data_IF_397073655176
#
_entry.id   IF_397073655176
#
_cell.length_a   1.000
_cell.length_b   1.000
_cell.length_c   1.000
_cell.angle_alpha   90.00
_cell.angle_beta   90.00
_cell.angle_gamma   90.00
#
_symmetry.space_group_name_H-M   'P 1'
#
loop_
_entity.id
_entity.type
_entity.pdbx_description
1 polymer ?
#
# COMPACT_ATOMS: atom_id res chain seq x y z
N UNK A 1 -37.00 -22.29 -5.24
CA UNK A 1 -36.99 -21.81 -6.58
C UNK A 1 -36.55 -22.50 -7.57
N UNK A 2 -36.97 -23.36 -8.40
CA UNK A 2 -36.64 -24.13 -8.90
C UNK A 2 -35.11 -23.69 -10.19
N UNK A 3 -34.38 -24.75 -10.84
CA UNK A 3 -33.12 -24.10 -11.63
C UNK A 3 -33.32 -24.83 -12.35
N UNK A 4 -33.06 -23.51 -14.22
CA UNK A 4 -33.06 -24.44 -15.41
C UNK A 4 -31.60 -24.30 -15.56
N UNK A 5 -30.98 -25.02 -15.66
CA UNK A 5 -29.70 -25.13 -16.42
C UNK A 5 -29.76 -24.86 -18.17
N UNK A 6 -29.27 -24.38 -19.17
CA UNK A 6 -28.83 -24.05 -20.26
C UNK A 6 -27.25 -24.46 -20.92
N UNK A 7 -27.40 -25.86 -21.58
CA UNK A 7 -26.21 -25.81 -21.73
C UNK A 7 -25.78 -24.95 -23.11
N UNK A 8 -24.80 -24.33 -23.69
CA UNK A 8 -24.74 -22.86 -24.50
C UNK A 8 -23.39 -23.76 -25.11
N UNK A 9 -23.31 -23.81 -26.50
CA UNK A 9 -22.36 -23.86 -27.70
C UNK A 9 -22.38 -23.98 -28.15
N UNK A 10 -21.08 -23.77 -29.30
CA UNK A 10 -21.30 -24.16 -30.87
C UNK A 10 -21.81 -25.41 -31.77
N UNK A 11 -21.97 -25.50 -32.73
CA UNK A 11 -22.23 -27.14 -32.89
C UNK A 11 -20.53 -27.50 -33.12
N UNK A 12 -21.11 -28.91 -32.76
CA UNK A 12 -19.94 -29.62 -32.75
C UNK A 12 -19.41 -29.19 -31.11
N UNK A 13 -19.99 -28.61 -30.51
CA UNK A 13 -18.95 -28.08 -28.70
C UNK A 13 -19.64 -30.11 -27.63
N UNK A 14 -19.84 -30.77 -28.04
CA UNK A 14 -20.14 -31.90 -27.34
C UNK A 14 -21.62 -31.45 -26.16
N UNK A 15 -22.40 -30.77 -26.65
CA UNK A 15 -23.38 -30.56 -25.81
C UNK A 15 -24.08 -32.43 -25.64
N UNK A 16 -24.95 -32.57 -27.08
CA UNK A 16 -25.58 -33.92 -26.89
C UNK A 16 -24.69 -34.71 -26.27
N UNK A 17 -23.46 -35.22 -26.10
CA UNK A 17 -22.24 -36.01 -25.70
C UNK A 17 -22.21 -35.80 -24.17
N UNK A 18 -22.64 -34.66 -23.60
CA UNK A 18 -22.54 -34.46 -21.99
C UNK A 18 -24.30 -34.87 -21.51
N UNK A 19 -25.22 -34.23 -22.27
CA UNK A 19 -26.41 -34.75 -21.57
C UNK A 19 -26.51 -36.20 -21.85
N UNK A 20 -26.10 -37.03 -22.79
CA UNK A 20 -26.16 -38.44 -22.90
C UNK A 20 -25.08 -39.23 -21.51
N UNK A 21 -24.40 -38.60 -21.36
CA UNK A 21 -23.73 -39.29 -20.25
C UNK A 21 -24.12 -39.10 -18.80
N UNK A 22 -25.33 -37.62 -18.53
CA UNK A 22 -25.75 -37.13 -17.36
C UNK A 22 -27.01 -37.93 -17.23
N UNK A 23 -27.70 -38.23 -18.89
CA UNK A 23 -29.18 -39.42 -18.45
C UNK A 23 -28.91 -40.34 -17.60
N UNK A 24 -28.22 -40.80 -17.18
CA UNK A 24 -27.73 -42.05 -16.32
C UNK A 24 -27.88 -41.69 -14.61
N UNK A 25 -28.36 -40.42 -14.36
CA UNK A 25 -28.43 -39.90 -13.11
C UNK A 25 -29.54 -39.41 -13.05
N UNK A 26 -30.42 -40.13 -11.74
CA UNK A 26 -32.20 -39.64 -11.54
C UNK A 26 -32.25 -38.53 -10.78
N UNK A 27 -31.45 -37.43 -10.22
CA UNK A 27 -31.10 -36.05 -9.51
C UNK A 27 -31.91 -34.98 -10.29
N UNK A 28 -31.96 -34.94 -11.34
CA UNK A 28 -32.10 -33.93 -12.89
C UNK A 28 -33.54 -34.11 -13.64
N UNK A 29 -34.12 -33.60 -14.02
CA UNK A 29 -34.54 -33.73 -15.65
C UNK A 29 -34.06 -33.13 -16.76
N UNK A 30 -33.23 -34.06 -17.48
CA UNK A 30 -32.82 -33.79 -18.78
C UNK A 30 -34.35 -33.41 -19.48
N UNK A 31 -34.65 -32.27 -20.25
CA UNK A 31 -35.89 -31.88 -21.13
C UNK A 31 -35.67 -32.20 -22.36
N UNK A 32 -36.79 -32.60 -22.94
CA UNK A 32 -36.44 -32.74 -24.52
C UNK A 32 -37.40 -31.79 -24.75
N UNK A 33 -36.65 -31.00 -25.95
CA UNK A 33 -37.30 -29.59 -26.58
C UNK A 33 -38.24 -30.42 -28.02
N UNK A 34 -39.22 -29.52 -28.27
CA UNK A 34 -39.75 -30.16 -29.91
C UNK A 34 -39.49 -29.97 -31.15
N UNK A 35 -39.96 -30.08 -31.85
CA UNK A 35 -39.37 -29.61 -33.25
C UNK A 35 -40.36 -29.81 -34.47
N UNK A 36 -40.24 -28.89 -35.68
CA UNK A 36 -41.13 -29.58 -36.74
C UNK A 36 -39.86 -30.25 -37.71
N UNK A 37 -38.91 -30.22 -37.53
CA UNK A 37 -37.96 -30.93 -38.45
C UNK A 37 -37.86 -32.37 -38.43
N UNK A 38 -37.90 -33.25 -39.52
CA UNK A 38 -38.22 -34.15 -39.51
C UNK A 38 -36.58 -34.99 -38.94
N UNK A 39 -36.98 -36.04 -38.35
CA UNK A 39 -35.33 -36.75 -37.27
C UNK A 39 -34.33 -36.81 -38.70
N UNK A 40 -33.45 -37.04 -38.05
CA UNK A 40 -32.32 -37.50 -39.08
C UNK A 40 -31.91 -38.87 -39.29
N UNK A 41 -32.31 -39.78 -37.98
CA UNK A 41 -31.92 -41.26 -37.98
C UNK A 41 -33.43 -42.18 -37.19
N UNK A 42 -33.35 -42.85 -37.82
CA UNK A 42 -34.53 -43.66 -36.64
C UNK A 42 -34.74 -43.60 -35.38
N UNK A 43 -33.29 -43.50 -35.21
CA UNK A 43 -33.22 -43.49 -33.43
C UNK A 43 -32.56 -42.21 -32.78
N UNK A 44 -33.47 -40.65 -33.71
CA UNK A 44 -33.00 -39.94 -33.25
C UNK A 44 -34.07 -39.44 -31.91
N UNK A 45 -33.43 -39.63 -31.02
CA UNK A 45 -34.48 -38.94 -29.67
C UNK A 45 -33.87 -37.58 -28.81
N UNK A 46 -33.14 -36.91 -29.29
CA UNK A 46 -33.30 -35.72 -29.44
C UNK A 46 -33.80 -34.43 -29.04
N UNK A 47 -34.84 -34.82 -29.80
CA UNK A 47 -36.48 -34.31 -30.02
C UNK A 47 -37.81 -34.38 -29.75
N UNK A 48 -38.57 -34.21 -29.23
CA UNK A 48 -40.09 -34.52 -29.75
C UNK A 48 -40.56 -33.77 -30.79
N UNK A 49 -40.82 -34.84 -32.11
CA UNK A 49 -40.94 -34.52 -33.59
C UNK A 49 -42.07 -34.55 -33.72
N UNK A 50 -42.87 -33.20 -34.03
CA UNK A 50 -44.47 -32.54 -34.22
C UNK A 50 -44.46 -32.42 -35.44
N UNK A 51 -45.72 -32.40 -35.85
CA UNK A 51 -46.24 -32.22 -37.16
C UNK A 51 -47.13 -31.31 -37.15
N UNK A 52 -47.70 -30.53 -35.84
CA UNK A 52 -48.74 -29.20 -35.56
C UNK A 52 -47.91 -28.95 -34.37
N UNK A 53 -47.62 -27.44 -34.67
CA UNK A 53 -47.23 -26.49 -34.04
C UNK A 53 -48.30 -25.68 -33.73
N UNK A 54 -48.56 -25.37 -32.01
CA UNK A 54 -49.54 -24.41 -31.19
C UNK A 54 -48.71 -24.11 -30.55
N UNK A 55 -48.53 -22.55 -30.47
CA UNK A 55 -47.78 -21.95 -30.14
C UNK A 55 -47.84 -21.70 -28.61
N UNK A 56 -49.54 -21.41 -28.12
CA UNK A 56 -49.36 -21.55 -26.95
C UNK A 56 -48.86 -22.50 -25.54
N UNK A 57 -48.74 -23.66 -26.14
CA UNK A 57 -47.81 -24.51 -26.02
C UNK A 57 -46.77 -24.77 -25.37
N UNK A 58 -45.85 -23.68 -25.96
CA UNK A 58 -44.75 -23.52 -25.75
C UNK A 58 -44.10 -22.42 -24.58
N UNK A 59 -43.27 -22.65 -24.08
CA UNK A 59 -43.04 -21.63 -23.40
C UNK A 59 -42.28 -20.90 -24.04
N UNK A 60 -41.13 -21.19 -25.01
CA UNK A 60 -40.60 -20.38 -25.88
C UNK A 60 -40.39 -21.08 -27.48
N UNK A 61 -40.21 -20.74 -28.03
CA UNK A 61 -40.16 -20.42 -29.88
C UNK A 61 -39.43 -20.21 -30.50
N UNK A 62 -38.20 -20.83 -31.62
CA UNK A 62 -37.19 -20.51 -31.96
C UNK A 62 -37.53 -20.68 -33.89
N UNK A 63 -37.61 -19.81 -34.53
CA UNK A 63 -37.66 -20.33 -36.10
C UNK A 63 -36.58 -20.29 -36.58
N UNK A 64 -36.17 -21.34 -37.39
CA UNK A 64 -34.98 -21.21 -38.07
C UNK A 64 -35.23 -21.88 -39.49
N UNK A 65 -35.48 -20.84 -40.03
CA UNK A 65 -35.75 -21.67 -41.72
C UNK A 65 -37.30 -21.23 -41.71
N UNK A 66 -37.82 -22.93 -41.82
CA UNK A 66 -39.64 -23.10 -41.97
C UNK A 66 -39.19 -24.03 -40.93
N UNK A 67 -38.11 -24.59 -40.19
CA UNK A 67 -38.89 -25.19 -38.89
C UNK A 67 -38.97 -24.42 -37.73
N UNK A 68 -39.16 -24.94 -36.58
CA UNK A 68 -39.94 -24.78 -35.57
C UNK A 68 -38.60 -25.07 -34.47
N UNK A 69 -38.31 -24.81 -33.20
CA UNK A 69 -37.56 -25.22 -32.22
C UNK A 69 -38.60 -25.05 -30.72
N UNK A 70 -38.55 -25.75 -30.12
CA UNK A 70 -39.27 -24.95 -28.65
C UNK A 70 -39.35 -25.86 -27.22
N UNK A 71 -39.66 -25.21 -26.68
CA UNK A 71 -39.79 -26.12 -25.34
C UNK A 71 -41.21 -26.06 -24.91
N UNK A 72 -41.91 -27.03 -24.33
CA UNK A 72 -43.60 -27.17 -24.14
C UNK A 72 -43.59 -26.73 -22.62
N UNK A 73 -44.60 -26.47 -22.35
CA UNK A 73 -44.72 -25.92 -20.74
C UNK A 73 -45.09 -26.89 -19.94
N UNK A 74 -45.47 -27.98 -20.33
CA UNK A 74 -45.56 -29.58 -20.18
C UNK A 74 -44.49 -29.98 -19.14
N UNK A 75 -43.05 -30.25 -20.55
CA UNK A 75 -42.15 -30.35 -19.79
C UNK A 75 -41.66 -29.20 -19.20
N UNK A 76 -41.28 -28.21 -18.93
CA UNK A 76 -41.01 -27.74 -17.33
C UNK A 76 -41.67 -27.60 -16.44
N UNK A 77 -43.06 -27.98 -16.50
CA UNK A 77 -43.76 -28.28 -15.56
C UNK A 77 -43.75 -29.43 -14.61
N UNK A 78 -42.58 -30.58 -15.25
CA UNK A 78 -42.16 -31.24 -14.46
C UNK A 78 -40.80 -31.61 -14.15
N UNK A 79 -40.26 -30.06 -14.11
CA UNK A 79 -38.94 -30.27 -13.04
C UNK A 79 -39.39 -29.73 -11.85
N UNK A 80 -39.17 -30.87 -11.10
CA UNK A 80 -38.91 -30.85 -9.78
C UNK A 80 -38.12 -29.70 -8.86
N UNK A 81 -36.73 -30.06 -9.04
CA UNK A 81 -35.84 -28.91 -8.83
C UNK A 81 -35.05 -28.64 -9.84
N UNK A 82 -34.37 -29.73 -10.64
CA UNK A 82 -33.37 -28.92 -11.59
C UNK A 82 -33.44 -29.50 -13.21
N UNK A 83 -33.74 -28.83 -13.87
CA UNK A 83 -34.12 -28.99 -15.33
C UNK A 83 -32.85 -28.78 -16.15
N UNK A 84 -32.68 -29.20 -17.02
CA UNK A 84 -31.13 -29.30 -18.02
C UNK A 84 -31.69 -29.33 -19.36
N UNK A 85 -31.48 -28.15 -20.17
CA UNK A 85 -32.17 -28.25 -21.74
C UNK A 85 -30.67 -27.51 -22.43
N UNK A 86 -30.63 -27.91 -24.28
CA UNK A 86 -29.64 -27.13 -25.00
C UNK A 86 -30.16 -25.76 -25.54
N UNK A 87 -29.17 -24.74 -25.93
CA UNK A 87 -29.19 -23.93 -26.07
C UNK A 87 -28.50 -23.87 -27.69
N UNK A 88 -29.01 -23.38 -28.92
CA UNK A 88 -27.78 -22.67 -29.88
C UNK A 88 -27.71 -21.04 -29.63
N UNK A 89 -26.28 -20.93 -29.40
CA UNK A 89 -25.42 -19.24 -28.67
C UNK A 89 -26.31 -18.41 -29.40
N UNK A 90 -26.86 -18.53 -30.66
CA UNK A 90 -27.45 -17.05 -31.79
C UNK A 90 -28.94 -17.11 -31.29
N UNK A 91 -29.40 -18.13 -30.61
CA UNK A 91 -31.00 -17.77 -30.06
C UNK A 91 -30.99 -17.46 -28.91
N UNK A 92 -30.10 -17.19 -27.81
CA UNK A 92 -29.99 -17.22 -26.57
C UNK A 92 -30.82 -15.87 -26.20
N UNK A 93 -31.09 -14.63 -26.67
CA UNK A 93 -31.98 -13.69 -26.66
C UNK A 93 -33.50 -14.12 -26.71
N UNK A 94 -34.08 -15.62 -27.17
CA UNK A 94 -35.28 -15.75 -26.94
C UNK A 94 -35.29 -16.05 -25.29
N UNK A 95 -34.75 -16.16 -24.49
CA UNK A 95 -34.64 -16.66 -22.89
C UNK A 95 -34.89 -15.36 -22.47
N UNK A 96 -34.58 -14.12 -22.44
CA UNK A 96 -35.13 -12.87 -21.83
C UNK A 96 -36.01 -12.59 -22.18
N UNK A 97 -36.39 -13.12 -22.96
CA UNK A 97 -38.09 -12.92 -23.45
C UNK A 97 -38.99 -13.41 -22.77
N UNK A 98 -38.83 -14.64 -22.86
CA UNK A 98 -40.10 -15.21 -22.09
C UNK A 98 -40.06 -15.16 -20.27
N UNK A 99 -41.49 -15.72 -20.47
CA UNK A 99 -41.82 -15.21 -18.50
C UNK A 99 -41.30 -16.83 -17.39
N UNK A 100 -40.33 -17.60 -18.27
CA UNK A 100 -39.86 -18.76 -17.76
C UNK A 100 -38.97 -18.45 -16.65
N UNK A 101 -38.31 -16.72 -16.43
CA UNK A 101 -37.36 -16.65 -15.50
C UNK A 101 -38.37 -16.08 -14.46
N UNK A 102 -39.36 -16.16 -14.04
CA UNK A 102 -40.62 -16.17 -13.25
C UNK A 102 -40.42 -17.37 -12.13
N UNK A 103 -40.92 -18.78 -12.82
CA UNK A 103 -40.60 -19.57 -12.42
C UNK A 103 -39.80 -20.35 -12.10
N UNK A 104 -38.33 -19.65 -12.57
CA UNK A 104 -37.13 -20.93 -12.90
C UNK A 104 -35.94 -19.86 -12.63
N UNK A 105 -35.15 -20.03 -11.71
CA UNK A 105 -33.43 -19.70 -12.15
C UNK A 105 -32.96 -19.79 -13.24
N UNK A 106 -32.30 -19.28 -14.32
CA UNK A 106 -31.10 -19.41 -15.48
C UNK A 106 -30.71 -19.64 -15.11
N UNK A 107 -29.43 -20.67 -15.16
CA UNK A 107 -28.21 -20.25 -15.12
C UNK A 107 -27.58 -21.26 -16.80
N UNK A 108 -26.95 -19.85 -17.10
CA UNK A 108 -26.47 -20.45 -18.33
C UNK A 108 -24.76 -21.50 -18.79
N UNK A 109 -24.60 -22.61 -18.80
CA UNK A 109 -23.70 -23.04 -18.90
C UNK A 109 -22.94 -23.11 -20.45
N UNK A 110 -21.58 -22.48 -20.38
CA UNK A 110 -20.78 -22.06 -21.93
C UNK A 110 -20.13 -22.92 -21.81
N UNK A 111 -19.87 -24.19 -22.89
CA UNK A 111 -18.98 -25.20 -23.34
C UNK A 111 -18.09 -25.00 -24.10
N UNK A 112 -17.17 -24.38 -24.11
CA UNK A 112 -16.38 -23.91 -25.18
C UNK A 112 -15.03 -24.25 -25.12
N UNK A 113 -15.57 -25.27 -25.93
CA UNK A 113 -14.16 -26.93 -26.58
C UNK A 113 -13.88 -26.41 -27.80
N UNK A 114 -14.26 -25.23 -28.38
CA UNK A 114 -13.74 -25.52 -29.98
C UNK A 114 -13.06 -23.70 -30.18
N UNK A 115 -11.96 -24.13 -30.25
CA UNK A 115 -11.17 -22.68 -30.35
C UNK A 115 -11.06 -22.05 -31.27
N UNK A 116 -11.25 -22.84 -32.65
CA UNK A 116 -11.09 -22.09 -33.56
C UNK A 116 -11.98 -22.00 -35.14
N UNK A 117 -12.53 -21.96 -36.21
CA UNK A 117 -12.88 -22.23 -37.04
C UNK A 117 -12.82 -23.51 -37.79
N UNK A 118 -11.68 -23.80 -37.68
CA UNK A 118 -11.26 -25.37 -38.74
C UNK A 118 -11.32 -26.30 -37.88
N UNK A 119 -11.46 -26.25 -36.47
CA UNK A 119 -11.82 -27.07 -35.34
C UNK A 119 -13.32 -27.46 -35.40
N UNK A 120 -14.10 -26.13 -35.76
CA UNK A 120 -15.42 -26.09 -35.50
C UNK A 120 -15.93 -27.20 -37.15
N UNK A 121 -15.31 -26.95 -37.80
CA UNK A 121 -15.42 -27.56 -39.77
C UNK A 121 -15.55 -29.22 -39.64
N UNK A 122 -14.37 -29.10 -39.20
CA UNK A 122 -13.86 -30.84 -38.32
C UNK A 122 -14.87 -31.70 -37.54
N UNK A 123 -14.89 -30.91 -36.56
CA UNK A 123 -15.94 -31.25 -35.88
C UNK A 123 -17.54 -31.61 -36.21
N UNK A 124 -18.13 -31.16 -36.96
CA UNK A 124 -19.12 -30.92 -37.53
C UNK A 124 -19.26 -32.32 -39.10
N UNK A 125 -17.46 -32.79 -39.25
CA UNK A 125 -17.50 -33.64 -40.55
C UNK A 125 -17.70 -32.61 -41.89
N UNK A 126 -17.26 -31.70 -41.79
CA UNK A 126 -17.82 -30.65 -42.85
C UNK A 126 -19.19 -31.03 -43.75
N UNK A 127 -19.84 -30.82 -42.63
CA UNK A 127 -21.41 -30.79 -42.99
C UNK A 127 -22.37 -29.39 -43.28
N UNK A 128 -22.48 -29.08 -44.59
CA UNK A 128 -22.55 -27.43 -45.31
C UNK A 128 -23.90 -27.09 -44.51
N UNK A 129 -24.71 -27.73 -43.54
CA UNK A 129 -25.94 -27.13 -43.02
C UNK A 129 -25.24 -27.30 -41.73
N UNK A 130 -23.93 -27.23 -41.29
CA UNK A 130 -23.56 -27.08 -39.83
C UNK A 130 -22.16 -25.98 -39.28
N UNK A 131 -21.74 -25.93 -40.73
CA UNK A 131 -20.37 -24.96 -41.02
C UNK A 131 -20.88 -23.33 -40.94
N UNK A 132 -20.07 -23.40 -39.39
CA UNK A 132 -20.10 -21.69 -39.35
C UNK A 132 -19.42 -20.79 -39.87
N UNK A 133 -19.72 -19.75 -40.66
CA UNK A 133 -18.98 -18.59 -41.09
C UNK A 133 -18.23 -17.94 -39.80
N UNK A 134 -17.09 -17.20 -40.91
CA UNK A 134 -16.26 -16.84 -39.58
C UNK A 134 -16.98 -15.27 -38.72
N UNK A 135 -18.07 -14.65 -39.34
CA UNK A 135 -19.30 -13.78 -38.66
C UNK A 135 -19.89 -14.33 -37.60
N UNK A 136 -20.36 -15.64 -37.92
CA UNK A 136 -21.77 -16.52 -36.92
C UNK A 136 -20.45 -16.86 -36.09
N UNK A 137 -19.47 -17.63 -36.25
CA UNK A 137 -18.48 -18.36 -35.21
C UNK A 137 -17.95 -17.36 -33.79
N UNK A 138 -17.19 -15.81 -34.46
CA UNK A 138 -17.23 -14.60 -33.62
C UNK A 138 -18.41 -14.46 -32.34
N UNK A 139 -19.63 -14.59 -33.17
CA UNK A 139 -21.01 -13.93 -32.72
C UNK A 139 -21.24 -14.92 -31.46
N UNK A 140 -21.19 -16.36 -31.60
CA UNK A 140 -21.51 -17.53 -31.31
C UNK A 140 -20.47 -17.52 -29.73
N UNK A 141 -19.40 -17.59 -30.06
CA UNK A 141 -18.51 -17.71 -28.83
C UNK A 141 -18.57 -16.60 -28.55
N UNK A 142 -18.70 -15.55 -28.74
CA UNK A 142 -18.82 -14.32 -27.70
C UNK A 142 -20.33 -14.43 -26.69
N UNK A 143 -20.95 -14.94 -27.55
CA UNK A 143 -21.96 -15.72 -26.47
C UNK A 143 -22.21 -16.96 -26.03
N UNK A 144 -21.22 -17.87 -25.93
CA UNK A 144 -20.56 -18.70 -24.74
C UNK A 144 -19.56 -17.80 -23.57
N UNK A 145 -18.71 -17.39 -24.57
CA UNK A 145 -18.13 -16.44 -23.32
C UNK A 145 -18.55 -15.88 -22.38
N UNK A 146 -19.94 -15.56 -22.69
CA UNK A 146 -21.09 -14.43 -21.68
C UNK A 146 -21.88 -14.99 -20.63
N UNK A 147 -22.18 -16.82 -20.89
CA UNK A 147 -22.60 -17.14 -20.28
C UNK A 147 -22.13 -17.29 -18.42
N UNK A 148 -23.26 -17.88 -18.06
CA UNK A 148 -23.20 -17.88 -16.18
C UNK A 148 -21.78 -18.30 -15.97
N UNK A 149 -21.43 -19.40 -16.12
CA UNK A 149 -20.27 -19.67 -16.63
C UNK A 149 -19.85 -20.60 -17.73
N UNK A 150 -18.48 -20.60 -17.58
CA UNK A 150 -17.76 -21.31 -19.43
C UNK A 150 -16.75 -22.04 -18.69
N UNK A 151 -16.72 -23.26 -19.23
CA UNK A 151 -16.03 -24.62 -19.08
C UNK A 151 -16.03 -25.17 -20.61
N UNK A 152 -13.92 -25.23 -20.32
CA UNK A 152 -13.59 -26.03 -21.50
C UNK A 152 -12.95 -27.14 -21.05
N UNK A 153 -11.95 -28.14 -21.91
CA UNK A 153 -11.39 -29.21 -21.74
C UNK A 153 -12.17 -30.30 -22.74
N UNK A 154 -11.36 -31.67 -22.31
CA UNK A 154 -12.01 -32.70 -22.84
C UNK A 154 -13.00 -33.14 -22.37
N UNK A 155 -14.07 -34.23 -22.83
CA UNK A 155 -15.12 -34.64 -22.72
C UNK A 155 -15.29 -35.13 -21.08
N UNK A 156 -14.67 -35.94 -20.18
CA UNK A 156 -14.37 -36.02 -18.91
C UNK A 156 -13.98 -34.88 -18.39
N UNK A 157 -13.73 -33.88 -18.66
CA UNK A 157 -13.44 -33.16 -17.48
C UNK A 157 -14.75 -31.77 -18.01
N UNK A 158 -15.96 -32.02 -19.06
CA UNK A 158 -16.88 -31.14 -18.99
C UNK A 158 -17.96 -32.06 -18.47
N UNK A 159 -17.52 -33.30 -18.73
CA UNK A 159 -18.91 -33.90 -17.51
C UNK A 159 -18.80 -33.56 -16.15
N UNK A 160 -17.55 -33.82 -15.57
CA UNK A 160 -17.12 -33.84 -14.30
C UNK A 160 -17.50 -32.43 -13.86
N UNK A 161 -17.05 -31.43 -14.58
CA UNK A 161 -18.00 -29.63 -13.80
C UNK A 161 -19.03 -29.39 -14.41
N UNK A 162 -19.72 -30.12 -15.26
CA UNK A 162 -21.06 -30.30 -15.11
C UNK A 162 -22.27 -31.27 -13.93
N UNK A 163 -21.54 -32.13 -13.84
CA UNK A 163 -21.91 -32.82 -12.27
C UNK A 163 -21.29 -31.95 -11.38
N UNK A 164 -20.21 -31.49 -11.20
CA UNK A 164 -19.99 -30.12 -10.05
C UNK A 164 -20.93 -28.73 -10.02
N UNK A 165 -21.69 -28.15 -11.04
CA UNK A 165 -22.33 -27.14 -11.61
C UNK A 165 -23.92 -27.69 -10.83
N UNK A 166 -24.26 -29.09 -11.57
CA UNK A 166 -25.68 -29.25 -10.75
C UNK A 166 -25.47 -29.85 -9.53
N UNK A 167 -24.37 -30.07 -8.43
CA UNK A 167 -24.28 -30.18 -6.92
C UNK A 167 -24.51 -28.69 -6.32
N UNK A 168 -23.52 -28.01 -6.99
CA UNK A 168 -23.64 -26.50 -6.08
C UNK A 168 -24.82 -26.15 -6.30
N UNK A 169 -25.67 -26.04 -7.66
CA UNK A 169 -26.83 -25.42 -7.46
C UNK A 169 -28.08 -26.63 -6.92
N UNK A 170 -27.60 -27.36 -6.66
CA UNK A 170 -28.52 -28.16 -5.97
C UNK A 170 -27.98 -28.22 -4.52
N UNK A 171 -27.79 -28.14 -4.05
CA UNK A 171 -26.82 -27.84 -2.46
C UNK A 171 -27.29 -26.69 -2.08
N UNK A 172 -26.75 -25.39 -3.09
CA UNK A 172 -27.52 -23.90 -2.85
C UNK A 172 -26.75 -23.44 -1.66
N UNK A 173 -25.70 -22.46 -0.79
CA UNK A 173 -25.46 -22.02 -0.43
C UNK A 173 -24.15 -22.60 0.67
N UNK A 174 -23.20 -22.26 0.88
CA UNK A 174 -21.92 -22.40 1.48
C UNK A 174 -20.62 -22.59 0.69
N UNK A 175 -19.42 -23.33 1.44
CA UNK A 175 -18.44 -22.98 0.65
C UNK A 175 -18.09 -24.18 -0.07
N UNK A 176 -17.30 -23.40 -1.43
CA UNK A 176 -16.66 -25.17 -2.10
C UNK A 176 -15.72 -25.63 -1.36
N UNK A 177 -15.90 -26.88 -1.28
CA UNK A 177 -14.85 -28.09 -0.90
C UNK A 177 -13.81 -27.88 -2.23
N UNK A 178 -12.71 -28.87 -1.78
CA UNK A 178 -11.54 -29.36 -2.49
C UNK A 178 -11.71 -29.64 -4.35
N UNK A 179 -12.79 -30.97 -3.94
CA UNK A 179 -12.87 -31.61 -5.27
C UNK A 179 -13.73 -30.13 -6.40
N UNK A 180 -14.98 -29.45 -5.86
CA UNK A 180 -15.52 -28.41 -6.59
C UNK A 180 -14.31 -27.77 -7.07
N UNK A 181 -13.69 -27.22 -6.09
CA UNK A 181 -13.08 -26.15 -6.65
C UNK A 181 -11.55 -26.69 -7.91
N UNK A 182 -10.97 -27.97 -7.92
CA UNK A 182 -10.34 -28.62 -8.66
C UNK A 182 -10.45 -28.77 -10.04
N UNK A 183 -12.02 -29.23 -9.83
CA UNK A 183 -12.72 -29.50 -11.21
C UNK A 183 -13.09 -28.03 -11.73
N UNK A 184 -13.34 -27.36 -10.81
CA UNK A 184 -13.56 -26.29 -12.19
C UNK A 184 -13.07 -25.54 -12.69
N UNK A 185 -11.15 -25.55 -11.45
CA UNK A 185 -10.07 -24.88 -12.04
C UNK A 185 -9.29 -25.52 -13.58
N UNK A 186 -10.26 -26.86 -13.38
CA UNK A 186 -9.83 -27.92 -14.90
C UNK A 186 -10.10 -27.60 -15.79
N UNK A 187 -11.51 -27.25 -15.43
CA UNK A 187 -12.25 -26.96 -16.92
C UNK A 187 -12.23 -25.48 -16.86
N UNK A 188 -11.80 -24.42 -16.48
CA UNK A 188 -10.79 -23.00 -16.60
C UNK A 188 -12.04 -22.17 -16.29
N UNK A 189 -12.59 -22.52 -15.28
CA UNK A 189 -13.60 -21.68 -14.35
C UNK A 189 -13.30 -21.72 -13.30
N UNK A 190 -13.54 -20.53 -12.29
CA UNK A 190 -13.04 -19.94 -11.15
C UNK A 190 -11.75 -19.16 -11.12
N UNK A 191 -10.64 -20.04 -11.66
CA UNK A 191 -9.34 -19.40 -11.43
C UNK A 191 -8.10 -19.70 -12.72
N UNK A 192 -8.04 -18.98 -13.43
CA UNK A 192 -6.55 -19.00 -14.26
C UNK A 192 -5.29 -18.77 -13.64
N UNK A 193 -4.15 -19.69 -13.88
CA UNK A 193 -2.79 -19.88 -13.95
C UNK A 193 -2.77 -20.12 -12.88
N UNK A 194 -3.68 -21.31 -11.97
CA UNK A 194 -4.05 -21.60 -10.77
C UNK A 194 -2.98 -23.11 -10.97
N UNK A 195 -2.21 -23.96 -9.09
CA UNK A 195 -1.61 -24.70 -9.26
C UNK A 195 -2.20 -25.66 -8.25
N UNK A 196 -2.60 -26.62 -8.74
CA UNK A 196 -3.56 -27.85 -7.88
C UNK A 196 -3.01 -28.13 -6.55
N UNK A 197 -1.89 -27.76 -6.45
CA UNK A 197 -0.86 -27.98 -5.01
C UNK A 197 -1.23 -27.11 -3.94
N UNK A 198 -1.84 -25.57 -4.91
CA UNK A 198 -2.28 -24.76 -3.58
C UNK A 198 -3.70 -25.16 -3.18
N UNK A 199 -4.65 -26.09 -3.98
CA UNK A 199 -5.50 -26.20 -3.76
C UNK A 199 -5.78 -26.97 -2.27
N UNK A 200 -6.80 -26.55 -1.06
CA UNK A 200 -6.75 -26.63 0.47
C UNK A 200 -8.43 -27.37 0.24
N UNK A 201 -8.47 -27.80 1.45
CA UNK A 201 -9.74 -28.80 1.52
C UNK A 201 -11.06 -27.87 1.26
N UNK A 202 -11.08 -26.45 1.76
CA UNK A 202 -11.94 -25.65 1.41
C UNK A 202 -12.06 -24.16 1.12
N UNK A 203 -10.90 -23.94 0.41
CA UNK A 203 -10.22 -22.45 -0.16
C UNK A 203 -8.82 -22.64 -0.95
N UNK A 204 -8.29 -21.53 -1.69
CA UNK A 204 -7.60 -22.17 -2.60
C UNK A 204 -6.43 -20.88 -2.00
N UNK A 205 -4.99 -21.25 -1.95
CA UNK A 205 -3.52 -20.39 -1.37
C UNK A 205 -2.88 -19.87 -2.35
N UNK A 206 -3.47 -17.99 -2.52
CA UNK A 206 -2.65 -17.17 -3.70
C UNK A 206 -1.44 -16.99 -3.61
N UNK A 207 -1.14 -17.14 -4.72
CA UNK A 207 1.19 -16.74 -4.82
C UNK A 207 1.19 -15.96 -4.74
N UNK A 208 1.90 -15.32 -4.52
CA UNK A 208 2.46 -13.69 -4.86
C UNK A 208 3.42 -13.55 -6.23
N UNK A 209 2.73 -12.31 -7.18
CA UNK A 209 3.33 -12.42 -8.31
C UNK A 209 4.79 -11.83 -8.98
N UNK A 210 5.47 -11.54 -9.63
CA UNK A 210 5.94 -10.90 -9.84
C UNK A 210 6.63 -9.55 -9.85
N UNK A 211 5.30 -8.43 -9.73
CA UNK A 211 4.89 -7.29 -9.72
C UNK A 211 3.91 -7.01 -8.57
N UNK A 212 4.75 -5.78 -7.77
CA UNK A 212 4.15 -5.22 -6.69
C UNK A 212 4.12 -3.35 -6.61
N UNK A 213 3.41 -2.90 -5.62
CA UNK A 213 3.55 -1.09 -5.88
C UNK A 213 3.45 -0.90 -4.72
N UNK A 214 4.77 0.05 -4.14
CA UNK A 214 5.36 0.48 -2.66
C UNK A 214 5.96 1.59 -2.55
N UNK A 215 5.32 2.46 -1.93
CA UNK A 215 5.74 4.13 -2.26
C UNK A 215 5.90 4.94 -3.10
N UNK A 216 4.57 5.06 -3.60
CA UNK A 216 4.65 5.45 -5.46
C UNK A 216 5.58 5.03 -6.43
N UNK A 217 5.84 3.82 -6.77
CA UNK A 217 7.10 2.97 -7.62
C UNK A 217 6.52 1.65 -7.81
N UNK A 218 6.56 1.28 -8.97
CA UNK A 218 6.30 -0.40 -9.19
C UNK A 218 8.01 -1.19 -9.11
N UNK A 219 7.60 -2.28 -8.62
CA UNK A 219 8.81 -3.37 -8.50
C UNK A 219 8.33 -4.55 -8.87
N UNK A 220 9.39 -5.41 -9.27
CA UNK A 220 9.40 -6.33 -9.70
C UNK A 220 10.46 -7.35 -9.19
N UNK A 221 9.85 -8.57 -9.15
CA UNK A 221 10.79 -9.44 -8.37
C UNK A 221 11.31 -10.57 -9.71
N UNK A 222 12.48 -10.55 -9.24
CA UNK A 222 13.69 -11.41 -10.05
C UNK A 222 14.06 -12.73 -9.62
N UNK A 223 14.49 -13.77 -10.19
CA UNK A 223 15.49 -15.06 -8.86
C UNK A 223 16.49 -13.69 -8.25
N UNK A 224 17.55 -12.82 -8.95
CA UNK A 224 18.28 -12.14 -8.07
C UNK A 224 17.80 -11.02 -7.12
N UNK A 225 16.63 -10.43 -6.76
CA UNK A 225 15.90 -9.76 -5.75
C UNK A 225 14.37 -10.48 -5.78
N UNK A 226 14.19 -11.47 -5.12
CA UNK A 226 13.16 -12.23 -5.06
C UNK A 226 12.19 -12.17 -3.67
N UNK A 227 12.35 -10.92 -3.14
CA UNK A 227 11.49 -10.51 -1.73
C UNK A 227 11.35 -9.15 -1.67
N UNK A 228 9.60 -9.37 -1.91
CA UNK A 228 8.87 -7.94 -1.87
C UNK A 228 8.99 -7.34 -0.15
N UNK A 229 9.48 -6.34 0.07
CA UNK A 229 9.77 -5.65 1.47
C UNK A 229 8.23 -4.98 1.67
N UNK A 230 7.61 -5.13 2.36
CA UNK A 230 6.73 -4.08 3.17
C UNK A 230 7.35 -3.04 4.51
N UNK A 231 7.58 -1.81 4.22
CA UNK A 231 8.12 -0.94 5.27
C UNK A 231 7.97 -0.70 6.31
N UNK A 232 8.42 -0.54 7.42
CA UNK A 232 7.76 -0.30 9.07
C UNK A 232 6.54 1.24 8.58
N UNK A 233 5.60 0.69 9.25
CA UNK A 233 4.35 1.71 9.00
C UNK A 233 3.92 1.90 8.02
N UNK A 234 3.90 1.00 6.98
CA UNK A 234 3.83 1.63 5.68
C UNK A 234 2.90 0.60 5.11
N UNK A 235 2.61 0.59 3.70
CA UNK A 235 1.80 -0.56 3.12
C UNK A 235 2.48 -0.82 1.27
N UNK A 236 2.03 -2.44 1.19
CA UNK A 236 1.93 -2.66 -0.52
C UNK A 236 0.90 -2.95 -1.09
N UNK A 237 1.22 -2.86 -2.66
CA UNK A 237 -0.02 -3.34 -2.95
C UNK A 237 0.81 -4.82 -3.93
N UNK A 238 -0.11 -5.84 -4.02
CA UNK A 238 0.59 -6.98 -4.04
C UNK A 238 -0.37 -7.32 -4.98
N UNK A 239 0.23 -8.02 -6.05
CA UNK A 239 -0.83 -8.77 -7.09
C UNK A 239 -0.81 -10.88 -6.87
N UNK A 240 -1.88 -11.18 -6.85
CA UNK A 240 -1.73 -12.75 -6.97
C UNK A 240 -1.66 -13.13 -8.16
N UNK A 241 -0.32 -14.50 -8.23
CA UNK A 241 -0.35 -14.74 -9.48
C UNK A 241 -1.29 -15.35 -10.10
N UNK A 242 -2.43 -15.61 -9.49
CA UNK A 242 -4.03 -16.06 -9.74
C UNK A 242 -4.40 -14.91 -11.13
N UNK A 243 -5.36 -15.35 -11.64
CA UNK A 243 -6.37 -14.41 -12.06
C UNK A 243 -7.50 -15.36 -11.94
N UNK A 244 -8.91 -14.21 -11.70
CA UNK A 244 -9.89 -14.31 -11.30
C UNK A 244 -10.92 -14.68 -12.90
N UNK A 245 -11.68 -16.04 -12.52
CA UNK A 245 -12.87 -16.13 -13.81
C UNK A 245 -13.76 -17.00 -12.94
N UNK A 246 -14.83 -15.93 -12.76
CA UNK A 246 -15.26 -16.60 -11.70
C UNK A 246 -17.09 -16.62 -12.02
N UNK A 247 -17.46 -17.78 -11.90
CA UNK A 247 -19.24 -17.67 -12.33
C UNK A 247 -19.78 -16.46 -11.90
N UNK A 248 -20.95 -16.56 -12.29
CA UNK A 248 -22.44 -15.42 -11.77
C UNK A 248 -22.77 -15.57 -10.78
N UNK A 249 -22.45 -16.79 -10.17
CA UNK A 249 -23.56 -17.42 -8.92
C UNK A 249 -21.81 -18.16 -7.61
N UNK A 250 -21.18 -17.70 -7.87
CA UNK A 250 -19.89 -17.64 -7.12
C UNK A 250 -19.10 -16.53 -6.99
N UNK A 251 -18.89 -16.14 -5.42
CA UNK A 251 -18.43 -15.19 -5.00
C UNK A 251 -17.12 -15.75 -4.07
N UNK A 252 -15.92 -14.97 -4.15
CA UNK A 252 -15.41 -15.15 -3.29
C UNK A 252 -14.59 -14.43 -2.20
N UNK A 253 -14.25 -14.57 -0.87
CA UNK A 253 -13.52 -14.01 0.05
C UNK A 253 -11.82 -14.59 0.31
N UNK A 254 -11.22 -13.25 0.56
CA UNK A 254 -10.03 -13.44 0.22
C UNK A 254 -9.39 -12.88 1.84
N UNK A 255 -8.29 -13.96 2.63
CA UNK A 255 -7.96 -13.61 3.79
C UNK A 255 -6.36 -14.00 3.90
N UNK A 256 -5.58 -13.17 4.84
CA UNK A 256 -4.40 -12.96 5.29
C UNK A 256 -3.85 -14.56 5.57
N UNK A 257 -2.61 -14.88 4.96
CA UNK A 257 -2.16 -15.95 5.66
C UNK A 257 -1.44 -15.73 6.89
N UNK A 258 -1.47 -16.44 7.90
CA UNK A 258 -1.57 -16.54 9.46
C UNK A 258 -0.42 -16.03 9.88
N UNK A 259 0.21 -16.59 9.26
CA UNK A 259 2.21 -16.09 9.56
C UNK A 259 2.15 -14.52 9.20
N UNK A 260 1.82 -14.25 8.12
CA UNK A 260 1.77 -12.31 7.99
C UNK A 260 0.89 -11.90 9.02
N UNK A 261 0.04 -12.27 9.35
CA UNK A 261 -0.94 -11.53 10.49
C UNK A 261 0.10 -12.05 11.72
N UNK A 262 0.41 -13.01 11.98
CA UNK A 262 1.23 -12.55 13.27
C UNK A 262 2.61 -11.65 13.22
N UNK A 263 3.48 -11.62 12.09
CA UNK A 263 3.98 -10.50 11.88
C UNK A 263 3.82 -9.34 11.95
N UNK A 264 2.61 -8.71 12.14
CA UNK A 264 2.01 -7.43 12.57
C UNK A 264 1.43 -6.70 10.61
N UNK A 265 1.48 -7.62 9.90
CA UNK A 265 0.79 -7.36 8.52
C UNK A 265 -0.98 -7.51 9.17
N UNK A 266 -1.31 -5.91 8.00
CA UNK A 266 -3.22 -6.41 8.34
C UNK A 266 -3.46 -6.11 6.98
N UNK A 267 -4.28 -7.07 6.21
CA UNK A 267 -5.43 -6.98 4.94
C UNK A 267 -6.14 -5.63 5.52
N UNK A 268 -6.04 -4.60 4.09
CA UNK A 268 -6.53 -3.06 4.19
C UNK A 268 -7.88 -3.12 3.40
N UNK A 269 -8.14 -3.81 2.26
CA UNK A 269 -8.88 -3.66 1.44
C UNK A 269 -10.43 -4.58 1.49
N UNK A 270 -11.07 -4.69 1.21
CA UNK A 270 -11.95 -4.97 1.17
C UNK A 270 -12.42 -6.57 0.88
N UNK A 271 -12.59 -7.89 1.84
CA UNK A 271 -11.88 -8.99 1.28
C UNK A 271 -12.84 -9.69 -0.03
N UNK A 272 -14.27 -9.20 -0.52
CA UNK A 272 -14.86 -9.88 -0.97
C UNK A 272 -14.38 -9.30 -2.65
N UNK A 273 -14.37 -10.66 -3.95
CA UNK A 273 -14.56 -10.63 -4.95
C UNK A 273 -15.94 -10.92 -5.36
N UNK A 274 -16.30 -9.75 -5.88
CA UNK A 274 -17.90 -10.28 -6.54
C UNK A 274 -18.23 -11.16 -7.82
N UNK A 275 -19.47 -12.22 -7.39
CA UNK A 275 -19.32 -13.01 -8.58
C UNK A 275 -19.37 -12.60 -9.96
N UNK A 276 -18.97 -13.28 -10.80
CA UNK A 276 -19.04 -12.85 -12.18
C UNK A 276 -17.89 -12.17 -13.06
N UNK A 277 -16.80 -11.82 -11.64
CA UNK A 277 -15.66 -10.99 -11.60
C UNK A 277 -14.23 -11.88 -12.40
N UNK A 278 -13.94 -11.21 -13.69
CA UNK A 278 -12.93 -11.79 -13.97
C UNK A 278 -11.68 -10.52 -14.07
N UNK A 279 -10.47 -11.16 -13.42
CA UNK A 279 -9.22 -10.14 -13.33
C UNK A 279 -8.71 -10.05 -12.49
N UNK A 280 -7.62 -9.78 -12.14
CA UNK A 280 -6.47 -9.76 -11.36
C UNK A 280 -6.99 -9.37 -9.81
N UNK A 281 -6.63 -10.01 -9.00
CA UNK A 281 -6.30 -10.13 -8.06
C UNK A 281 -5.41 -9.55 -7.30
N UNK A 282 -5.68 -8.08 -6.28
CA UNK A 282 -5.13 -7.32 -5.56
C UNK A 282 -5.42 -7.36 -4.08
N UNK A 283 -4.11 -7.58 -3.40
CA UNK A 283 -4.46 -7.10 -1.82
C UNK A 283 -3.37 -5.92 -1.20
N UNK A 284 -4.12 -5.03 -0.61
CA UNK A 284 -3.26 -3.92 0.53
C UNK A 284 -2.78 -4.45 1.06
N UNK A 285 -1.05 -4.45 1.89
CA UNK A 285 -1.03 -5.13 2.93
C UNK A 285 -0.28 -4.35 3.79
N UNK A 286 -0.79 -4.24 4.76
CA UNK A 286 -0.14 -2.87 5.71
C UNK A 286 0.44 -3.56 6.61
N UNK A 287 1.92 -2.94 7.07
CA UNK A 287 2.78 -3.56 7.68
C UNK A 287 2.47 -2.36 9.21
N UNK A 288 1.96 -2.82 10.51
CA UNK A 288 1.89 -2.25 11.62
C UNK A 288 2.89 -2.37 12.27
N UNK A 289 4.27 -3.38 12.39
CA UNK A 289 5.17 -3.53 12.84
C UNK A 289 6.30 -2.27 13.01
N UNK A 290 7.18 -2.61 13.85
CA UNK A 290 8.24 -1.71 13.37
C UNK A 290 9.00 -2.16 12.78
N UNK A 291 9.38 -3.23 12.11
CA UNK A 291 10.27 -3.80 11.15
C UNK A 291 9.38 -3.86 9.93
N UNK A 292 10.75 -4.27 9.00
CA UNK A 292 10.39 -4.65 7.96
C UNK A 292 10.60 -5.94 7.11
N UNK A 293 9.01 -6.52 6.51
CA UNK A 293 8.64 -7.75 6.83
C UNK A 293 8.55 -8.02 5.07
N UNK A 294 9.20 -8.91 5.29
CA UNK A 294 10.05 -9.73 3.61
C UNK A 294 8.54 -10.88 3.05
N UNK A 295 7.85 -10.46 2.03
CA UNK A 295 7.18 -11.58 1.45
C UNK A 295 7.98 -12.04 0.43
N UNK A 296 8.59 -13.46 -0.18
CA UNK A 296 9.15 -13.79 -1.86
C UNK A 296 7.77 -14.14 -2.59
N UNK A 297 8.60 -14.07 -3.83
CA UNK A 297 8.24 -14.50 -5.05
C UNK A 297 7.72 -15.60 -4.89
N UNK A 298 6.06 -16.16 -5.51
CA UNK A 298 5.53 -17.09 -5.46
C UNK A 298 5.26 -17.75 -4.11
N UNK A 299 5.50 -16.91 -3.32
CA UNK A 299 5.43 -17.51 -1.46
C UNK A 299 3.62 -16.85 -1.15
N UNK A 300 2.87 -18.12 -0.81
CA UNK A 300 1.66 -18.02 -0.25
C UNK A 300 1.70 -16.72 0.76
N UNK A 301 0.59 -15.75 0.36
CA UNK A 301 0.58 -14.75 1.02
C UNK A 301 -1.28 -14.66 1.60
N UNK A 302 -2.04 -14.80 0.88
CA UNK A 302 -3.74 -15.42 1.12
C UNK A 302 -4.10 -16.00 0.36
N UNK A 303 -4.97 -16.41 1.25
CA UNK A 303 -6.32 -17.90 0.90
C UNK A 303 -7.61 -17.40 0.59
N UNK A 304 -8.18 -18.02 -0.75
CA UNK A 304 -9.05 -17.03 -1.28
C UNK A 304 -10.32 -18.42 -0.83
N UNK A 305 -11.32 -18.16 -0.27
CA UNK A 305 -12.70 -19.27 0.10
C UNK A 305 -13.90 -18.17 -0.82
N UNK A 306 -14.71 -19.94 -1.75
CA UNK A 306 -15.82 -19.34 -2.85
C UNK A 306 -16.76 -19.79 -2.44
N UNK A 307 -17.79 -18.94 -2.03
CA UNK A 307 -19.12 -19.42 -1.74
C UNK A 307 -19.90 -19.11 -2.69
N UNK A 308 -21.20 -20.33 -3.12
CA UNK A 308 -22.43 -19.73 -3.60
C UNK A 308 -23.20 -18.91 -3.37
N UNK A 309 -23.96 -18.53 -4.22
CA UNK A 309 -24.91 -17.48 -4.08
C UNK A 309 -26.03 -17.99 -3.23
N UNK A 310 -27.05 -18.17 -3.03
CA UNK A 310 -28.36 -18.68 -2.43
C UNK A 310 -29.28 -18.31 -3.92
N UNK A 311 -29.15 -17.78 -4.44
CA UNK A 311 -29.79 -17.73 -6.39
C UNK A 311 -28.53 -16.44 -7.14
N UNK A 312 -28.85 -17.19 -8.18
CA UNK A 312 -28.25 -16.42 -9.69
C UNK A 312 -29.04 -15.47 -9.79
N UNK A 313 -29.62 -14.15 -9.07
CA UNK A 313 -30.03 -12.92 -9.53
C UNK A 313 -29.61 -11.54 -9.66
N UNK A 314 -28.33 -11.97 -9.96
CA UNK A 314 -26.89 -10.78 -10.15
C UNK A 314 -26.51 -11.03 -11.95
N UNK A 315 -26.83 -10.12 -12.54
CA UNK A 315 -26.11 -10.36 -13.61
C UNK A 315 -24.39 -10.17 -13.78
N UNK A 316 -23.70 -10.29 -12.30
CA UNK A 316 -22.87 -10.45 -12.41
C UNK A 316 -21.72 -9.20 -12.13
N UNK A 317 -20.83 -9.39 -12.09
CA UNK A 317 -19.93 -7.93 -12.00
C UNK A 317 -19.47 -7.05 -13.66
N UNK A 318 -20.18 -6.44 -13.97
CA UNK A 318 -19.94 -5.22 -15.04
C UNK A 318 -19.51 -4.06 -14.62
N UNK A 319 -18.90 -3.76 -13.46
CA UNK A 319 -18.09 -2.38 -13.00
C UNK A 319 -16.67 -2.13 -14.39
N UNK A 320 -15.72 -1.32 -13.38
CA UNK A 320 -15.12 -0.71 -13.79
C UNK A 320 -13.27 -1.45 -13.87
N UNK A 321 -13.52 -2.19 -13.07
CA UNK A 321 -12.72 -3.36 -13.02
C UNK A 321 -12.58 -4.90 -14.40
N UNK A 322 -13.69 -4.80 -14.23
CA UNK A 322 -13.57 -6.42 -15.18
C UNK A 322 -12.95 -6.23 -16.41
N UNK A 323 -12.02 -7.91 -16.42
CA UNK A 323 -11.17 -8.18 -17.34
C UNK A 323 -9.44 -7.26 -17.42
N UNK A 324 -9.33 -6.52 -16.26
CA UNK A 324 -8.35 -5.94 -16.72
C UNK A 324 -7.18 -6.69 -15.09
N UNK A 325 -6.36 -7.03 -15.53
CA UNK A 325 -5.25 -7.87 -15.08
C UNK A 325 -3.92 -7.41 -14.42
N UNK A 326 -3.55 -6.01 -14.57
CA UNK A 326 -2.57 -4.82 -14.47
C UNK A 326 -2.49 -3.80 -13.60
N UNK A 327 -1.72 -3.76 -12.98
CA UNK A 327 -1.38 -2.64 -11.70
C UNK A 327 -1.77 -1.21 -12.74
N UNK A 328 -1.61 -1.25 -13.66
CA UNK A 328 -1.52 -0.02 -14.50
C UNK A 328 -2.66 0.12 -14.53
N UNK A 329 -3.86 -0.75 -15.54
CA UNK A 329 -5.08 -0.45 -15.53
C UNK A 329 -6.01 -0.35 -13.98
N UNK A 330 -5.61 -0.81 -13.03
CA UNK A 330 -6.01 -0.30 -11.43
C UNK A 330 -5.83 1.22 -10.88
N UNK A 331 -4.68 0.99 -11.30
CA UNK A 331 -4.14 2.34 -10.60
C UNK A 331 -3.56 3.49 -11.92
N UNK A 332 -4.54 4.26 -12.48
CA UNK A 332 -4.41 5.30 -13.47
C UNK A 332 -3.78 6.56 -12.83
N UNK A 333 -3.34 7.78 -14.25
CA UNK A 333 -3.12 8.82 -13.87
C UNK A 333 -2.38 9.01 -12.30
N UNK A 334 -2.50 9.92 -11.89
CA UNK A 334 -1.72 10.56 -10.20
C UNK A 334 -1.72 9.45 -9.01
N UNK A 335 -2.71 8.69 -9.19
CA UNK A 335 -2.55 7.66 -7.84
C UNK A 335 -1.65 6.68 -7.66
N UNK A 336 -1.08 6.67 -9.09
CA UNK A 336 0.65 5.52 -9.33
C UNK A 336 1.40 6.48 -8.94
N UNK A 337 1.67 7.61 -9.10
CA UNK A 337 2.64 8.72 -8.07
C UNK A 337 2.40 9.02 -7.00
N UNK A 338 1.03 9.04 -6.19
CA UNK A 338 1.25 9.39 -5.10
C UNK A 338 1.98 8.67 -4.04
N UNK A 339 3.14 8.92 -3.08
CA UNK A 339 4.06 8.36 -2.34
C UNK A 339 3.21 7.91 -1.17
N UNK A 340 2.17 6.92 -0.49
CA UNK A 340 1.21 6.73 0.40
C UNK A 340 2.46 5.98 1.34
N UNK A 341 2.10 5.58 2.77
CA UNK A 341 2.54 5.41 3.64
C UNK A 341 4.22 5.31 4.03
N UNK A 342 4.77 6.65 3.69
CA UNK A 342 6.60 6.86 3.94
C UNK A 342 5.83 8.17 5.14
N UNK A 343 5.00 7.04 6.03
CA UNK A 343 5.33 8.27 7.28
C UNK A 343 6.63 8.25 8.18
N UNK A 344 7.59 6.96 8.10
CA UNK A 344 8.49 7.16 8.93
C UNK A 344 10.32 7.72 8.03
N UNK A 345 10.40 7.94 6.43
CA UNK A 345 10.63 8.55 5.85
C UNK A 345 11.01 10.11 6.43
N UNK A 346 8.97 10.26 6.33
CA UNK A 346 8.83 11.65 6.64
C UNK A 346 9.37 12.12 8.07
N UNK A 347 9.34 11.11 8.78
CA UNK A 347 9.58 11.52 10.99
C UNK A 347 10.89 11.71 10.10
N UNK A 348 11.63 11.29 9.93
CA UNK A 348 13.06 10.83 9.79
C UNK A 348 14.18 12.23 9.13
N UNK A 349 13.04 12.74 8.16
CA UNK A 349 13.34 13.68 7.14
C UNK A 349 13.01 15.50 8.03
N UNK A 350 11.55 14.92 8.99
CA UNK A 350 11.94 16.03 9.68
C UNK A 350 12.69 16.33 10.87
N UNK A 351 13.30 15.04 11.58
CA UNK A 351 13.91 14.59 12.24
C UNK A 351 15.40 15.39 11.96
N UNK A 352 15.75 15.21 10.74
CA UNK A 352 17.22 15.33 10.42
C UNK A 352 17.40 16.82 10.19
N UNK A 353 16.22 17.64 9.74
CA UNK A 353 15.91 19.00 9.61
C UNK A 353 16.56 19.89 10.94
N UNK A 354 15.41 19.09 12.32
CA UNK A 354 15.58 19.86 13.35
C UNK A 354 16.69 19.73 13.90
N UNK A 355 17.36 18.50 14.14
CA UNK A 355 19.24 18.31 14.47
C UNK A 355 19.68 19.02 13.64
N UNK A 356 19.81 19.40 12.39
CA UNK A 356 21.12 20.16 11.80
C UNK A 356 20.29 21.83 12.08
N UNK A 357 19.46 22.01 12.14
CA UNK A 357 18.72 23.27 12.68
C UNK A 357 19.48 24.02 14.14
N UNK A 358 19.15 22.63 15.09
CA UNK A 358 19.32 22.53 16.34
C UNK A 358 21.08 22.53 16.46
N UNK A 359 21.81 21.99 15.39
CA UNK A 359 23.19 22.13 15.67
C UNK A 359 23.90 23.70 15.09
N UNK A 360 23.14 23.92 14.27
CA UNK A 360 23.46 25.89 13.71
C UNK A 360 23.02 26.56 14.85
N UNK A 361 22.04 26.69 15.50
CA UNK A 361 21.77 27.43 16.78
C UNK A 361 22.73 27.00 18.34
N UNK A 362 22.85 26.04 17.87
CA UNK A 362 24.29 25.26 19.47
C UNK A 362 25.19 26.12 18.74
N UNK A 363 26.31 26.05 18.09
CA UNK A 363 27.40 26.60 17.45
C UNK A 363 26.87 27.69 17.43
N UNK A 364 26.05 28.90 16.94
CA UNK A 364 26.04 30.37 16.86
C UNK A 364 25.83 30.61 18.43
N UNK A 365 24.94 30.05 19.40
CA UNK A 365 25.49 30.08 20.63
C UNK A 365 26.40 30.31 21.52
N UNK A 366 27.22 29.12 21.35
CA UNK A 366 28.71 28.53 21.74
C UNK A 366 29.94 29.66 21.05
N UNK A 367 29.61 29.93 20.19
CA UNK A 367 30.33 31.25 19.45
C UNK A 367 30.22 32.70 19.82
N UNK A 368 29.02 32.86 20.29
CA UNK A 368 28.17 33.74 20.93
C UNK A 368 29.19 33.97 22.51
N UNK A 369 29.19 33.06 22.89
CA UNK A 369 29.52 32.57 24.78
C UNK A 369 31.21 32.95 24.69
N UNK A 370 31.59 32.43 23.46
CA UNK A 370 32.91 32.67 23.45
C UNK A 370 34.07 33.66 23.07
N UNK A 371 32.94 34.82 22.19
CA UNK A 371 33.55 35.95 22.29
C UNK A 371 32.67 36.83 23.53
N UNK A 372 31.34 36.69 24.26
CA UNK A 372 31.56 36.90 25.10
C UNK A 372 32.48 37.11 26.48
N UNK A 373 33.36 35.48 27.12
CA UNK A 373 34.03 35.61 27.31
C UNK A 373 35.53 36.17 27.40
N UNK A 374 35.93 35.70 26.23
CA UNK A 374 36.78 36.64 25.52
C UNK A 374 36.96 37.90 25.87
N UNK A 375 36.10 38.85 25.39
CA UNK A 375 35.81 40.16 25.97
C UNK A 375 35.98 40.30 27.82
N UNK A 376 34.93 39.44 28.25
CA UNK A 376 35.08 39.63 30.05
C UNK A 376 36.69 39.31 30.40
N UNK A 377 37.22 38.43 29.88
CA UNK A 377 38.92 37.90 30.35
C UNK A 377 39.67 39.31 29.94
N UNK A 378 39.46 40.22 28.69
CA UNK A 378 39.79 41.20 27.99
C UNK A 378 39.79 42.05 29.05
N UNK A 379 38.91 42.29 29.73
CA UNK A 379 38.14 43.21 30.50
C UNK A 379 38.94 43.86 31.56
N UNK A 380 39.14 42.05 32.76
CA UNK A 380 39.48 41.38 33.84
C UNK A 380 41.15 41.58 34.12
N UNK A 381 41.39 41.34 32.48
CA UNK A 381 43.30 41.96 32.12
C UNK A 381 43.34 43.10 32.29
N UNK A 382 42.34 44.17 31.56
CA UNK A 382 42.75 45.81 31.50
C UNK A 382 42.36 46.20 32.95
N UNK A 383 41.90 45.69 33.56
CA UNK A 383 41.35 46.32 35.27
C UNK A 383 42.75 46.09 36.37
N UNK A 384 42.74 44.54 36.02
CA UNK A 384 44.49 44.58 36.28
C UNK A 384 45.72 44.82 36.47
N UNK A 385 45.80 45.22 35.01
CA UNK A 385 46.90 45.94 34.64
C UNK A 385 46.79 47.81 35.22
N UNK A 386 45.88 48.38 35.10
CA UNK A 386 45.51 49.43 35.73
C UNK A 386 45.51 49.59 36.96
N UNK A 387 45.31 48.84 37.87
CA UNK A 387 45.18 48.44 39.59
C UNK A 387 46.70 48.65 39.74
N UNK A 388 47.31 47.72 38.75
CA UNK A 388 49.02 47.69 39.13
C UNK A 388 49.99 48.93 38.85
N UNK A 389 49.01 49.54 38.03
CA UNK A 389 49.76 50.92 37.66
C UNK A 389 49.63 52.11 38.90
N UNK A 390 48.30 51.57 38.80
CA UNK A 390 48.24 52.64 40.38
C UNK A 390 48.63 52.33 41.70
N UNK A 391 49.06 50.96 41.79
CA UNK A 391 49.79 50.73 43.11
C UNK A 391 51.21 51.30 43.44
N UNK A 392 52.07 51.06 41.65
CA UNK A 392 53.45 51.45 41.00
C UNK A 392 53.67 53.02 41.55
N UNK A 393 52.73 54.01 40.83
CA UNK A 393 52.06 55.22 40.87
C UNK A 393 52.13 55.60 42.53
N UNK A 394 51.54 54.61 43.13
CA UNK A 394 51.41 55.09 44.93
C UNK A 394 52.71 55.28 45.33
N UNK A 395 53.08 54.03 45.25
CA UNK A 395 55.03 53.50 45.93
C UNK A 395 55.85 54.63 45.41
N UNK A 396 55.72 55.38 44.08
CA UNK A 396 56.60 56.22 43.87
C UNK A 396 56.08 57.52 44.58
N UNK A 397 54.64 57.89 44.40
CA UNK A 397 53.92 59.48 45.32
C UNK A 397 54.57 59.24 47.12
N UNK A 398 54.27 57.95 47.43
CA UNK A 398 54.82 57.29 48.68
C UNK A 398 56.26 57.66 49.00
N UNK A 399 57.30 57.14 47.98
CA UNK A 399 58.58 57.25 48.32
C UNK A 399 59.21 59.09 48.10
N UNK A 400 58.76 59.71 47.34
CA UNK A 400 58.76 61.09 47.13
C UNK A 400 58.61 62.26 48.32
N UNK A 401 56.94 61.32 48.87
CA UNK A 401 56.90 61.92 50.31
C UNK A 401 58.02 61.91 51.00
N UNK A 402 57.76 60.92 51.80
CA UNK A 402 59.11 60.08 52.53
C UNK A 402 60.42 61.08 52.31
N UNK A 403 61.14 61.29 51.26
CA UNK A 403 62.11 61.63 50.68
C UNK A 403 61.77 63.71 51.07
N UNK A 404 60.73 64.05 50.72
CA UNK A 404 60.25 65.37 51.27
C UNK A 404 60.40 65.80 52.67
N UNK A 405 59.44 64.21 53.46
CA UNK A 405 59.86 64.04 55.07
C UNK A 405 61.24 64.41 55.51
N UNK A 406 62.19 63.49 54.86
CA UNK A 406 63.20 63.54 55.38
C UNK A 406 64.43 64.97 54.90
N UNK A 407 64.03 65.67 53.69
CA UNK A 407 64.62 66.46 53.69
C UNK A 407 63.61 67.91 54.59
N UNK A 408 62.31 68.15 54.96
CA UNK A 408 61.80 68.57 56.06
C UNK A 408 62.23 68.70 57.42
N UNK A 409 62.97 67.79 57.45
CA UNK A 409 63.59 67.25 58.89
C UNK A 409 65.25 68.03 58.81
N UNK A 410 65.83 67.89 58.03
CA UNK A 410 66.90 67.98 57.41
C UNK A 410 67.16 69.81 57.70
N UNK A 411 66.20 70.22 57.19
CA UNK A 411 65.88 71.84 57.15
C UNK A 411 66.07 72.43 58.25
N UNK A 412 65.35 71.68 59.23
CA UNK A 412 64.58 72.33 60.48
C UNK A 412 65.85 72.03 61.50
N UNK A 413 66.56 70.60 61.67
CA UNK A 413 67.81 70.58 62.34
C UNK A 413 68.86 72.13 61.76
N UNK A 414 68.97 72.48 60.30
CA UNK A 414 70.13 73.19 60.14
C UNK A 414 69.58 74.73 60.54
N UNK A 415 67.92 74.54 60.42
CA UNK A 415 67.31 75.68 61.22
C UNK A 415 67.62 76.32 62.82
N UNK A 416 67.86 75.14 63.65
CA UNK A 416 68.24 74.94 65.18
C UNK A 416 69.37 75.04 65.08
N UNK A 417 70.62 74.97 64.16
CA UNK A 417 71.85 74.81 64.48
C UNK A 417 72.19 76.55 63.66
N UNK A 418 71.35 77.41 63.11
CA UNK A 418 71.74 78.86 62.44
C UNK A 418 71.54 79.65 64.15
N UNK A 419 70.03 79.11 64.49
CA UNK A 419 69.23 80.08 65.81
C UNK A 419 70.61 79.84 66.89
N UNK A 420 71.41 78.95 67.27
CA UNK A 420 72.54 78.29 67.89
C UNK A 420 73.30 79.76 67.49
N UNK A 421 74.09 79.19 66.32
CA UNK A 421 75.06 80.39 65.78
C UNK A 421 74.80 81.86 65.88
N UNK A 422 73.60 82.14 66.17
CA UNK A 422 73.19 83.69 65.82
C UNK A 422 73.32 83.99 67.45
N UNK A 423 72.25 83.47 68.25
CA UNK A 423 72.67 83.20 69.48
C UNK A 423 73.64 83.44 70.32
N UNK A 424 74.77 82.79 69.64
CA UNK A 424 76.59 82.95 69.79
C UNK A 424 77.51 84.11 69.24
N UNK A 425 76.95 84.33 68.36
CA UNK A 425 77.06 85.76 67.75
C UNK A 425 76.56 87.55 68.48
N UNK A 426 75.48 86.55 68.88
CA UNK A 426 74.48 88.08 69.36
C UNK A 426 75.38 87.99 71.00
N UNK A 427 75.91 87.22 71.64
CA UNK A 427 76.80 87.29 72.59
C UNK A 427 77.82 87.65 72.61
N UNK A 428 78.66 87.48 71.79
CA UNK A 428 80.06 88.22 71.21
C UNK A 428 80.17 89.28 71.08
N UNK A 429 78.35 90.02 70.14
CA UNK A 429 78.46 91.10 70.39
C UNK A 429 78.04 92.04 71.40
N UNK A 430 77.24 91.49 72.30
CA UNK A 430 77.13 91.96 73.62
C UNK A 430 78.46 92.21 74.76
N UNK A 431 79.29 91.20 74.60
CA UNK A 431 80.82 91.46 75.04
C UNK A 431 81.73 92.25 74.43
N UNK A 432 81.54 92.60 73.19
CA UNK A 432 82.28 93.39 72.68
C UNK A 432 81.56 95.10 72.68
N UNK A 433 80.61 95.30 72.79
CA UNK A 433 79.66 96.30 73.17
C UNK A 433 80.03 96.88 74.84
N UNK A 434 80.57 95.80 75.87
CA UNK A 434 80.72 95.95 76.55
C UNK A 434 82.38 96.26 77.54
N UNK A 435 82.91 95.74 76.49
CA UNK A 435 84.78 96.01 76.24
C UNK A 435 84.76 97.34 75.96
N UNK A 436 83.71 97.97 74.90
CA UNK A 436 84.12 99.44 74.08
C UNK A 436 83.34 100.46 74.92
N UNK A 437 82.37 99.86 76.00
CA UNK A 437 81.57 101.16 76.83
C UNK A 437 82.69 100.83 78.01
N UNK A 438 84.05 99.82 78.53
CA UNK A 438 84.92 99.93 79.65
C UNK A 438 86.02 100.82 78.54
N UNK A 439 86.29 100.65 77.72
CA UNK A 439 87.44 101.46 76.81
C UNK A 439 87.25 103.18 77.23
N UNK A 440 86.11 103.25 76.94
CA UNK A 440 85.48 104.41 76.87
C UNK A 440 85.22 105.30 78.22
N UNK A 441 85.48 104.56 79.16
CA UNK A 441 85.06 104.67 80.77
C UNK A 441 86.75 105.34 81.07
N UNK A 442 87.38 104.35 80.92
CA UNK A 442 88.76 104.52 80.98
C UNK A 442 89.95 105.93 80.26
N UNK A 443 89.10 106.23 79.31
CA UNK A 443 89.28 107.21 78.45
C UNK A 443 89.20 108.95 79.21
N UNK A 444 88.30 108.68 80.50
CA UNK A 444 87.61 109.85 80.94
C UNK A 444 88.05 110.50 82.20
N UNK A 445 89.26 109.93 82.78
CA UNK A 445 89.53 109.71 84.35
C UNK A 445 90.82 110.56 84.87
N UNK A 446 91.85 110.63 83.53
CA UNK A 446 92.90 110.75 83.93
C UNK A 446 94.31 111.90 83.19
N UNK A 447 92.78 113.21 83.33
CA UNK A 447 93.47 114.42 83.09
C UNK A 447 92.74 114.93 85.09
N UNK A 448 93.94 115.41 85.84
CA UNK A 448 93.96 116.80 86.16
C UNK A 448 94.40 116.09 88.21
N UNK A 449 95.79 116.84 88.08
CA UNK A 449 96.94 116.98 89.09
C UNK A 449 97.47 116.52 91.13
N UNK A 450 98.16 117.17 91.37
CA UNK A 450 99.43 118.02 90.98
C UNK A 450 100.36 117.66 92.31
N UNK A 451 101.81 117.10 91.58
CA UNK A 451 102.67 118.01 92.15
C UNK A 451 104.02 117.36 91.15
#
# INVERSE_FOLDING_TARGET
>A
MRTLIILVGLQGSGKTTALTRLSSINAYKILTPSTTRAPRTSNDTEYDYVTQWNTPDFAWTIDVGDKKYGMRKSELADINRIGITVFHPAHLNVLAATEVSQDFEIVTVGINTIPDLATQHLRVQNSSNRLASDASFINEKKAVENCDIVISGGEDIIFSALSEIINLLSGRGGVLGKKTISTLIEAGSLLQEADGSNIQAASYDLVLADKYWCQGKYHTLTSENPTAHIPPYSFVLVQAKETAVFPRFVCGTFDLRVKLFFSGVVLSNGPQVDPGYQGGLFCMLYNASGTSIGLNRGQHFATLQFQTLSNNSVDGYMAQYQGKRDFTEFLDGNDSQKPGGQIVEYIDRKYSDIKTNFHYQTALFWTIVAILVAIAIWQLTSLNDTLKKAEEDTKTITKSAETISATEKKIETQRIELEQSLNTTNQQRRELEQVIETLKSKASTYESQPK
#
